data_IF_360758982968
#
_entry.id   IF_360758982968
#
_cell.length_a   1.000
_cell.length_b   1.000
_cell.length_c   1.000
_cell.angle_alpha   90.00
_cell.angle_beta   90.00
_cell.angle_gamma   90.00
#
_symmetry.space_group_name_H-M   'P 1'
#
loop_
_entity.id
_entity.type
_entity.pdbx_description
1 polymer ?
#
# COMPACT_ATOMS: atom_id res chain seq x y z
N UNK A 1 16.80 12.58 1.45
CA UNK A 1 17.91 12.56 0.81
C UNK A 1 17.04 12.79 -1.19
N UNK A 2 17.93 13.02 -1.94
CA UNK A 2 17.55 13.81 -3.33
C UNK A 2 17.59 12.11 -4.08
N UNK A 3 17.96 10.96 -3.86
CA UNK A 3 18.19 9.74 -4.49
C UNK A 3 16.50 9.30 -4.23
N UNK A 4 16.12 9.12 -2.97
CA UNK A 4 15.07 8.29 -2.01
C UNK A 4 14.06 9.30 -2.87
N UNK A 5 13.74 10.42 -2.64
CA UNK A 5 13.14 11.62 -3.34
C UNK A 5 12.84 11.60 -4.94
N UNK A 6 13.53 11.22 -5.56
CA UNK A 6 13.37 10.81 -6.80
C UNK A 6 13.00 9.79 -7.40
N UNK A 7 12.85 8.84 -6.17
CA UNK A 7 12.01 7.10 -6.57
C UNK A 7 10.79 7.66 -5.86
N UNK A 8 10.98 7.97 -4.68
CA UNK A 8 8.94 8.48 -4.22
C UNK A 8 8.15 8.98 -6.12
N UNK A 9 8.84 10.20 -6.22
CA UNK A 9 8.67 10.88 -7.34
C UNK A 9 8.11 10.03 -8.49
N UNK A 10 9.40 9.18 -8.72
CA UNK A 10 8.36 8.05 -10.00
C UNK A 10 7.54 6.95 -9.48
N UNK A 11 7.23 6.78 -8.48
CA UNK A 11 6.52 5.59 -7.64
C UNK A 11 5.14 6.26 -7.88
N UNK A 12 4.85 7.69 -7.02
CA UNK A 12 3.94 8.45 -7.19
C UNK A 12 3.14 8.73 -8.67
N UNK A 13 4.20 9.26 -9.48
CA UNK A 13 4.07 9.18 -10.96
C UNK A 13 3.02 7.78 -11.42
N UNK A 14 3.55 6.49 -11.23
CA UNK A 14 3.38 5.35 -11.65
C UNK A 14 2.29 4.73 -11.22
N UNK A 15 2.13 5.14 -10.11
CA UNK A 15 0.81 4.69 -9.13
C UNK A 15 -0.12 5.66 -9.29
N UNK A 16 -0.43 6.67 -9.87
CA UNK A 16 -1.38 7.92 -9.66
C UNK A 16 -2.02 8.04 -8.57
N UNK A 17 -0.86 7.46 -7.41
CA UNK A 17 -1.20 8.00 -5.61
C UNK A 17 -0.21 8.93 -5.50
N UNK A 18 -0.58 10.03 -4.31
CA UNK A 18 -0.09 11.33 -4.34
C UNK A 18 1.20 10.32 -3.13
N UNK A 19 2.58 11.61 -2.69
CA UNK A 19 3.42 10.96 -1.93
C UNK A 19 3.30 10.70 -0.58
N UNK A 20 2.46 12.02 -0.37
CA UNK A 20 2.66 12.10 1.16
C UNK A 20 1.50 11.15 1.51
N UNK A 21 0.76 10.09 0.92
CA UNK A 21 0.31 8.78 1.33
C UNK A 21 1.10 7.81 1.76
N UNK A 22 2.31 8.04 1.36
CA UNK A 22 3.88 7.02 1.46
C UNK A 22 4.31 6.87 2.67
N UNK A 23 4.56 5.88 3.57
CA UNK A 23 5.15 5.56 4.47
C UNK A 23 6.52 5.80 3.73
N UNK A 24 7.58 5.77 4.98
CA UNK A 24 8.76 5.69 4.68
C UNK A 24 9.10 4.61 3.57
N UNK A 25 10.32 4.19 2.87
CA UNK A 25 10.92 3.09 2.07
C UNK A 25 11.23 2.35 3.43
N UNK A 26 10.84 1.00 3.30
CA UNK A 26 11.51 -0.24 4.09
C UNK A 26 12.21 -1.09 3.24
N UNK A 27 13.83 -1.18 3.76
CA UNK A 27 14.43 -1.63 3.05
C UNK A 27 14.79 -3.25 4.13
N UNK A 28 14.38 -4.69 3.48
CA UNK A 28 14.37 -5.35 3.82
C UNK A 28 15.44 -7.04 2.80
N UNK A 29 16.46 -7.73 4.22
CA UNK A 29 17.43 -8.63 3.27
C UNK A 29 17.11 -10.13 3.75
N UNK A 30 17.25 -10.75 2.85
CA UNK A 30 16.54 -11.91 3.06
C UNK A 30 17.48 -12.70 2.37
N UNK A 31 18.24 -13.44 3.83
CA UNK A 31 19.82 -15.03 3.94
C UNK A 31 18.97 -15.98 3.23
N UNK A 32 19.44 -17.29 3.10
CA UNK A 32 19.26 -18.25 2.72
C UNK A 32 18.15 -19.03 3.29
N UNK A 33 17.30 -19.45 3.45
CA UNK A 33 16.13 -20.23 4.22
C UNK A 33 14.97 -19.00 4.74
N UNK A 34 15.31 -17.76 4.59
CA UNK A 34 14.79 -16.80 4.89
C UNK A 34 13.26 -16.56 4.22
N UNK A 35 12.39 -16.29 4.73
CA UNK A 35 11.21 -16.34 4.03
C UNK A 35 10.41 -14.82 4.51
N UNK A 36 8.88 -14.64 4.16
CA UNK A 36 7.95 -13.77 4.98
C UNK A 36 6.75 -14.55 4.76
N UNK A 37 5.99 -15.08 5.67
CA UNK A 37 4.68 -15.91 5.55
C UNK A 37 3.50 -15.44 5.10
N UNK A 38 2.74 -16.12 4.78
CA UNK A 38 1.26 -15.42 4.07
C UNK A 38 0.84 -13.91 4.75
N UNK A 39 0.77 -13.10 4.18
CA UNK A 39 -0.31 -11.85 5.25
C UNK A 39 -0.78 -10.93 3.93
N UNK A 40 -1.42 -10.04 4.43
CA UNK A 40 -1.80 -8.63 3.98
C UNK A 40 -1.30 -7.23 4.42
N UNK A 41 -0.92 -6.65 3.26
CA UNK A 41 -0.26 -5.48 3.82
C UNK A 41 -1.81 -4.22 4.08
N UNK A 42 -2.67 -4.22 4.23
CA UNK A 42 -3.69 -3.75 5.18
C UNK A 42 -4.13 -4.19 6.31
N UNK A 43 -4.03 -3.20 7.42
CA UNK A 43 -4.16 -3.25 8.31
C UNK A 43 -5.78 -4.13 9.02
N UNK A 44 -5.69 -4.65 10.37
CA UNK A 44 -7.19 -5.46 11.08
C UNK A 44 -7.27 -4.32 12.27
N UNK A 45 -6.11 -3.75 12.80
CA UNK A 45 -6.36 -3.22 13.77
C UNK A 45 -6.64 -1.53 13.61
N UNK A 46 -7.21 -0.55 14.29
CA UNK A 46 -7.87 0.50 14.34
C UNK A 46 -7.01 2.18 14.40
N UNK A 47 -5.65 1.71 15.37
CA UNK A 47 -4.87 2.33 15.52
C UNK A 47 -3.61 3.16 14.19
N UNK A 48 -3.20 1.84 13.54
CA UNK A 48 -2.88 2.34 12.13
C UNK A 48 -3.75 2.81 11.16
N UNK A 49 -5.14 2.28 11.34
CA UNK A 49 -5.87 2.91 10.39
C UNK A 49 -6.19 4.54 10.64
N UNK A 50 -6.13 4.93 11.35
CA UNK A 50 -5.84 5.98 12.31
C UNK A 50 -5.05 7.13 11.69
N UNK A 51 -3.84 6.23 10.96
CA UNK A 51 -2.71 7.09 10.32
C UNK A 51 -2.46 6.73 8.97
N UNK A 52 -3.36 7.58 8.33
CA UNK A 52 -3.57 7.56 6.66
C UNK A 52 -4.72 6.69 6.07
N UNK A 53 -4.81 5.91 6.83
CA UNK A 53 -6.21 4.83 6.40
C UNK A 53 -5.44 3.38 6.45
N UNK A 54 -6.29 2.64 5.91
CA UNK A 54 -5.70 1.04 5.53
C UNK A 54 -4.25 1.62 4.07
N UNK A 55 -3.21 0.89 3.95
CA UNK A 55 -2.82 0.53 2.82
C UNK A 55 -3.55 0.23 1.86
N UNK A 56 -3.47 1.44 0.54
CA UNK A 56 -4.06 0.86 -0.78
C UNK A 56 -3.06 0.20 -1.45
N UNK A 57 -2.20 0.57 -1.73
CA UNK A 57 -0.89 -0.32 -2.48
C UNK A 57 -0.07 -0.07 -1.72
N UNK A 58 0.78 -1.45 -2.24
CA UNK A 58 2.40 -1.62 -2.09
C UNK A 58 3.32 -1.64 -3.75
N UNK A 59 4.21 -1.13 -3.52
CA UNK A 59 5.11 -1.57 -4.51
C UNK A 59 6.76 -1.56 -3.83
N UNK A 60 7.00 -3.10 -4.30
CA UNK A 60 7.86 -4.04 -3.91
C UNK A 60 8.96 -4.13 -4.85
N UNK A 61 10.07 -3.12 -4.54
CA UNK A 61 10.89 -3.50 -5.45
C UNK A 61 12.03 -4.09 -5.12
N UNK A 62 12.57 -5.04 -6.13
CA UNK A 62 13.57 -5.96 -6.60
C UNK A 62 14.91 -5.15 -6.27
N UNK A 63 15.95 -5.29 -5.10
CA UNK A 63 17.27 -4.67 -5.17
C UNK A 63 18.65 -5.69 -5.94
N UNK A 64 18.61 -6.89 -5.76
CA UNK A 64 19.18 -7.99 -6.09
C UNK A 64 18.26 -8.66 -7.09
N UNK A 65 19.01 -9.63 -7.89
CA UNK A 65 18.70 -10.83 -9.07
C UNK A 65 18.85 -12.19 -7.80
N UNK A 66 17.86 -12.67 -7.64
CA UNK A 66 17.97 -13.89 -6.73
C UNK A 66 18.27 -15.27 -7.85
N UNK A 67 19.12 -16.34 -6.77
CA UNK A 67 19.26 -17.26 -8.41
C UNK A 67 18.30 -18.30 -8.10
N UNK A 68 17.90 -18.49 -6.78
CA UNK A 68 16.88 -19.73 -6.99
C UNK A 68 15.88 -19.12 -5.36
N UNK A 69 14.38 -20.00 -5.59
CA UNK A 69 13.43 -18.90 -4.65
C UNK A 69 13.85 -17.69 -4.45
N UNK A 70 12.99 -16.87 -3.23
CA UNK A 70 12.86 -15.45 -3.25
C UNK A 70 11.63 -14.90 -3.70
N UNK A 71 10.82 -15.71 -3.95
CA UNK A 71 9.55 -15.10 -5.33
C UNK A 71 8.46 -14.37 -4.09
N UNK A 72 8.14 -13.26 -4.92
CA UNK A 72 7.00 -13.26 -4.35
C UNK A 72 5.35 -13.65 -4.97
N UNK A 73 4.91 -14.89 -3.76
CA UNK A 73 3.91 -15.26 -4.34
C UNK A 73 2.42 -14.85 -3.78
N UNK A 74 1.83 -14.93 -4.27
CA UNK A 74 -0.05 -14.47 -4.26
C UNK A 74 -0.70 -16.31 -4.66
N UNK A 75 -1.07 -16.54 -3.39
CA UNK A 75 -1.33 -18.03 -3.32
C UNK A 75 -2.97 -17.85 -3.82
N UNK A 76 -3.41 -16.56 -3.74
CA UNK A 76 -5.04 -16.71 -3.69
C UNK A 76 -5.49 -15.90 -5.25
N UNK A 77 -4.24 -15.29 -5.73
CA UNK A 77 -4.37 -14.93 -6.93
C UNK A 77 -4.98 -15.54 -8.26
N UNK A 78 -6.20 -15.43 -9.00
CA UNK A 78 -6.48 -16.13 -9.84
C UNK A 78 -5.81 -15.36 -11.55
N UNK A 79 -5.18 -16.98 -11.82
CA UNK A 79 -4.66 -17.09 -13.57
C UNK A 79 -5.87 -16.61 -14.75
N UNK A 80 -5.98 -15.94 -15.37
CA UNK A 80 -6.70 -15.58 -15.88
C UNK A 80 -6.73 -17.03 -16.86
N UNK A 81 -7.94 -17.83 -17.28
CA UNK A 81 -7.72 -18.91 -18.46
C UNK A 81 -7.37 -18.68 -19.63
N UNK A 82 -7.14 -17.43 -20.40
CA UNK A 82 -6.48 -17.23 -21.83
C UNK A 82 -4.93 -16.97 -21.58
N UNK A 83 -4.35 -17.00 -20.27
CA UNK A 83 -2.83 -17.09 -20.03
C UNK A 83 -2.74 -18.14 -19.67
N UNK A 84 -2.52 -19.27 -20.38
CA UNK A 84 -1.52 -20.30 -20.38
C UNK A 84 -0.46 -20.02 -20.32
N UNK A 85 0.18 -19.69 -18.47
CA UNK A 85 1.78 -19.39 -19.01
C UNK A 85 2.20 -21.08 -18.95
N UNK A 86 2.95 -20.63 -19.90
CA UNK A 86 4.44 -22.39 -20.03
C UNK A 86 4.57 -22.53 -18.41
N UNK A 87 4.88 -24.10 -18.19
CA UNK A 87 5.32 -24.46 -17.24
C UNK A 87 6.72 -23.59 -16.49
N UNK A 88 6.25 -23.32 -15.21
CA UNK A 88 7.05 -22.51 -14.50
C UNK A 88 8.38 -23.08 -14.02
N UNK A 89 8.86 -24.19 -14.94
CA UNK A 89 10.01 -25.18 -13.54
C UNK A 89 10.97 -24.71 -13.22
N UNK A 90 11.27 -22.96 -13.02
CA UNK A 90 12.71 -22.35 -12.88
C UNK A 90 11.69 -22.08 -11.02
N UNK A 91 10.47 -21.88 -11.23
CA UNK A 91 10.00 -21.58 -9.78
C UNK A 91 10.19 -22.73 -9.02
N UNK A 92 10.28 -21.96 -7.33
CA UNK A 92 10.17 -22.78 -6.15
C UNK A 92 9.10 -23.68 -6.32
N UNK A 93 8.86 -24.44 -5.48
CA UNK A 93 7.93 -24.95 -4.53
C UNK A 93 6.39 -24.11 -4.07
N UNK A 94 7.13 -23.00 -3.43
CA UNK A 94 6.63 -22.13 -2.86
C UNK A 94 5.71 -21.12 -3.64
N UNK A 95 6.29 -20.82 -4.66
CA UNK A 95 5.98 -20.29 -5.76
C UNK A 95 4.88 -20.48 -6.64
N UNK A 96 4.92 -22.38 -6.76
CA UNK A 96 3.72 -23.00 -7.17
C UNK A 96 2.70 -22.72 -6.84
N UNK A 97 2.56 -22.13 -5.55
CA UNK A 97 1.26 -22.14 -4.90
C UNK A 97 0.45 -21.40 -5.19
N UNK A 98 0.66 -20.26 -5.95
CA UNK A 98 -0.07 -19.22 -6.77
C UNK A 98 0.76 -18.17 -7.86
N UNK A 99 -0.23 -17.16 -8.44
CA UNK A 99 0.50 -16.44 -9.29
C UNK A 99 1.59 -15.95 -8.30
N UNK A 100 3.17 -16.20 -9.21
CA UNK A 100 4.65 -16.04 -8.67
C UNK A 100 5.67 -14.69 -9.38
N UNK A 101 6.45 -13.74 -8.58
CA UNK A 101 7.01 -13.06 -9.69
C UNK A 101 8.58 -13.34 -8.87
N UNK A 102 9.44 -13.83 -9.70
CA UNK A 102 10.81 -13.72 -9.58
C UNK A 102 11.93 -12.49 -9.57
N UNK A 103 12.62 -12.25 -8.48
CA UNK A 103 13.16 -10.97 -7.95
C UNK A 103 14.13 -10.67 -8.99
N UNK A 104 13.99 -10.63 -9.73
CA UNK A 104 14.90 -9.31 -10.71
C UNK A 104 15.22 -7.85 -10.12
N UNK A 105 16.72 -7.74 -10.21
CA UNK A 105 17.17 -6.34 -9.75
C UNK A 105 16.55 -5.13 -10.47
N UNK A 106 15.77 -4.07 -10.21
CA UNK A 106 15.86 -3.31 -10.92
C UNK A 106 13.96 -3.23 -11.38
N UNK A 107 13.37 -4.44 -10.83
CA UNK A 107 11.98 -4.80 -11.39
C UNK A 107 11.40 -4.07 -10.16
N UNK A 108 10.15 -3.62 -10.14
CA UNK A 108 9.00 -3.10 -9.53
C UNK A 108 7.54 -3.70 -9.88
N UNK A 109 6.95 -4.30 -8.29
CA UNK A 109 5.89 -5.15 -7.92
C UNK A 109 4.79 -4.41 -7.64
N UNK A 110 3.91 -3.38 -8.09
CA UNK A 110 2.53 -3.03 -8.14
C UNK A 110 1.47 -4.02 -7.85
N UNK A 111 1.07 -3.95 -6.20
CA UNK A 111 -0.33 -4.43 -6.50
C UNK A 111 -0.90 -3.55 -5.18
N UNK A 112 -2.83 -4.10 -5.47
CA UNK A 112 -3.11 -3.28 -4.58
C UNK A 112 -3.95 -4.29 -3.21
N UNK A 113 -3.98 -3.41 -2.08
CA UNK A 113 -4.49 -4.36 -1.15
C UNK A 113 -6.01 -3.97 -0.71
N UNK A 114 -6.21 -3.28 -1.18
CA UNK A 114 -8.09 -2.95 -1.79
C UNK A 114 -8.54 -2.73 -2.99
N UNK A 115 -9.88 -2.85 -3.10
CA UNK A 115 -10.65 -2.75 -4.40
C UNK A 115 -10.90 -1.16 -4.03
N UNK A 116 -11.04 -0.56 -5.76
CA UNK A 116 -11.36 0.94 -5.49
C UNK A 116 -12.42 1.34 -4.73
N UNK A 117 -13.53 0.24 -3.89
CA UNK A 117 -14.32 0.56 -3.22
C UNK A 117 -13.93 0.57 -2.06
N UNK A 118 -13.00 0.58 -1.97
CA UNK A 118 -11.99 1.03 -0.39
C UNK A 118 -12.20 -0.26 0.71
N UNK A 119 -12.31 -1.58 0.11
CA UNK A 119 -13.01 -2.79 0.92
C UNK A 119 -11.46 -4.10 0.74
N UNK A 120 -11.07 -3.98 1.36
CA UNK A 120 -10.08 -5.01 2.13
C UNK A 120 -9.95 -6.42 1.03
N UNK A 121 -9.10 -6.57 0.16
CA UNK A 121 -9.30 -7.56 -0.94
C UNK A 121 -8.29 -8.73 -0.40
N UNK A 122 -9.22 -9.83 -0.75
CA UNK A 122 -8.52 -11.28 -0.32
C UNK A 122 -7.69 -11.50 -0.98
N UNK A 123 -7.84 -11.39 -2.74
CA UNK A 123 -6.55 -12.03 -3.35
C UNK A 123 -5.10 -11.18 -3.51
N UNK A 124 -5.51 -10.32 -2.37
CA UNK A 124 -3.87 -9.29 -1.94
C UNK A 124 -3.42 -9.94 -1.27
N UNK A 125 -3.59 -11.48 -0.59
CA UNK A 125 -3.17 -12.46 -0.07
C UNK A 125 -1.86 -12.54 -0.47
N UNK A 126 -0.29 -12.06 -0.29
CA UNK A 126 1.22 -12.51 -0.68
C UNK A 126 2.11 -13.10 0.62
N UNK A 127 3.16 -14.01 -0.03
CA UNK A 127 4.50 -14.14 1.04
C UNK A 127 5.67 -13.79 0.15
N UNK A 128 6.48 -14.28 1.09
CA UNK A 128 8.06 -13.90 0.78
C UNK A 128 8.54 -15.47 0.56
N UNK A 129 8.74 -16.48 -0.41
CA UNK A 129 9.47 -17.63 -0.67
C UNK A 129 10.58 -17.57 0.19
N UNK A 130 10.89 -18.92 0.53
CA UNK A 130 12.40 -18.79 1.00
C UNK A 130 13.17 -18.72 0.24
N UNK A 131 14.38 -18.02 0.09
CA UNK A 131 15.80 -18.14 -0.27
C UNK A 131 16.85 -19.07 -0.47
N UNK A 132 16.51 -20.11 -1.69
CA UNK A 132 17.56 -21.11 -2.09
C UNK A 132 18.81 -20.85 -2.40
N UNK A 133 18.95 -20.22 -3.02
CA UNK A 133 20.34 -19.89 -3.92
C UNK A 133 20.43 -18.18 -3.77
N UNK A 134 21.66 -17.50 -3.84
CA UNK A 134 22.01 -16.16 -3.55
C UNK A 134 21.44 -15.19 -2.06
N UNK A 135 20.56 -13.92 -2.23
CA UNK A 135 20.22 -13.31 -1.25
C UNK A 135 19.18 -12.48 -2.09
N UNK A 136 18.18 -12.18 -0.89
CA UNK A 136 17.17 -11.06 -1.34
C UNK A 136 17.31 -9.84 -0.74
N UNK A 137 17.41 -8.82 -1.67
CA UNK A 137 17.28 -7.53 -1.22
C UNK A 137 15.88 -6.69 -1.92
N UNK A 138 15.11 -6.29 -1.10
CA UNK A 138 13.88 -5.76 -1.19
C UNK A 138 13.55 -4.37 -0.98
N UNK A 139 13.03 -2.80 -1.56
CA UNK A 139 12.34 -2.04 -0.90
C UNK A 139 10.97 -2.02 -0.86
N UNK A 140 10.22 -1.74 -0.02
CA UNK A 140 9.00 -1.88 -0.20
C UNK A 140 8.58 -0.50 0.22
N UNK A 141 7.57 -0.08 -0.79
CA UNK A 141 6.46 1.41 -0.47
C UNK A 141 5.48 1.14 -0.18
N UNK A 142 5.19 1.47 1.02
CA UNK A 142 3.41 1.26 1.20
C UNK A 142 2.87 2.61 1.39
N UNK A 143 1.34 2.69 0.14
CA UNK A 143 0.66 4.04 0.30
C UNK A 143 -0.12 4.21 0.52
N UNK A 144 -0.78 4.98 1.35
CA UNK A 144 -2.42 4.70 2.05
C UNK A 144 -3.26 5.15 1.65
N UNK A 145 -4.76 5.08 1.94
CA UNK A 145 -5.69 5.98 0.97
C UNK A 145 -5.64 7.55 1.37
N UNK A 146 -5.29 7.81 2.59
CA UNK A 146 -4.75 9.41 2.93
C UNK A 146 -3.44 9.56 2.93
N UNK A 147 -3.00 10.83 3.31
CA UNK A 147 -1.69 11.08 3.98
C UNK A 147 -1.21 10.50 5.13
N UNK A 148 -0.51 10.26 5.43
CA UNK A 148 0.17 9.69 6.15
C UNK A 148 1.09 10.34 7.18
N UNK A 149 1.62 11.16 7.33
CA UNK A 149 2.59 12.23 8.00
C UNK A 149 1.58 13.50 8.15
N UNK A 150 0.54 13.42 7.82
CA UNK A 150 -0.21 15.01 8.18
C UNK A 150 -0.08 14.68 9.58
N UNK A 151 -0.02 15.84 9.95
CA UNK A 151 0.42 16.36 11.55
C UNK A 151 -1.15 16.21 11.94
N UNK A 152 -1.69 15.53 12.52
CA UNK A 152 -2.86 15.83 13.54
C UNK A 152 -2.61 17.23 14.07
N UNK A 153 -3.66 18.07 13.05
CA UNK A 153 -3.22 19.63 13.79
C UNK A 153 -4.12 19.65 15.13
N UNK A 154 -3.71 18.66 16.05
CA UNK A 154 -4.44 19.21 17.18
C UNK A 154 -4.78 20.44 18.01
N UNK A 155 -4.51 21.76 17.40
CA UNK A 155 -4.56 22.41 18.03
C UNK A 155 -4.04 23.90 16.78
N UNK A 156 -5.19 24.56 16.30
CA UNK A 156 -5.34 25.87 16.20
C UNK A 156 -5.95 26.37 15.52
N UNK A 157 -6.51 26.09 13.70
CA UNK A 157 -7.08 26.97 12.72
C UNK A 157 -8.63 26.26 12.48
N UNK A 158 -9.86 26.44 12.65
CA UNK A 158 -10.74 26.29 12.05
C UNK A 158 -10.30 26.53 10.68
N UNK A 159 -10.35 25.62 9.84
CA UNK A 159 -10.14 25.71 8.41
C UNK A 159 -10.62 24.48 7.08
N UNK A 160 -11.42 24.48 6.28
CA UNK A 160 -11.30 23.40 5.22
C UNK A 160 -9.94 23.14 4.98
N UNK A 161 -9.55 21.89 5.06
CA UNK A 161 -8.25 21.40 4.22
C UNK A 161 -8.72 21.06 2.99
N UNK A 162 -10.24 20.91 2.25
CA UNK A 162 -10.33 20.67 0.86
C UNK A 162 -11.01 21.87 0.42
N UNK A 163 -10.60 22.29 -1.15
CA UNK A 163 -11.34 23.50 -1.89
C UNK A 163 -12.72 22.80 -1.86
N UNK A 164 -13.68 21.56 -1.80
CA UNK A 164 -14.78 21.08 -2.13
C UNK A 164 -15.30 21.12 -0.81
N UNK A 165 -15.10 21.41 -0.16
CA UNK A 165 -15.88 21.42 1.89
C UNK A 165 -17.15 22.53 1.68
N UNK A 166 -16.89 23.65 0.64
CA UNK A 166 -18.11 24.40 0.72
C UNK A 166 -19.59 23.74 0.20
N UNK A 167 -18.54 23.21 -1.01
CA UNK A 167 -19.60 22.08 -2.01
C UNK A 167 -20.02 20.88 -1.82
N UNK A 168 -19.93 19.70 -0.87
CA UNK A 168 -19.89 19.39 -0.28
C UNK A 168 -21.43 19.55 1.26
N UNK A 169 -20.69 20.82 2.05
CA UNK A 169 -21.62 20.34 2.98
C UNK A 169 -22.97 21.32 2.34
N UNK A 170 -22.75 21.94 1.08
CA UNK A 170 -23.92 22.76 0.52
C UNK A 170 -24.55 20.79 0.29
N UNK A 171 -24.07 19.68 -0.25
CA UNK A 171 -24.77 18.65 -0.62
C UNK A 171 -24.84 17.49 0.25
N UNK A 172 -24.80 18.12 1.74
CA UNK A 172 -25.28 17.42 3.06
C UNK A 172 -24.17 16.66 3.37
N UNK A 173 -22.98 16.19 3.01
CA UNK A 173 -21.82 15.56 3.47
C UNK A 173 -22.18 15.90 5.25
N UNK A 174 -22.14 16.79 5.61
CA UNK A 174 -21.74 17.31 6.96
C UNK A 174 -22.64 15.68 7.66
N UNK A 175 -23.59 15.15 7.09
CA UNK A 175 -24.59 14.49 7.70
C UNK A 175 -24.26 13.38 7.24
N UNK A 176 -24.09 12.95 6.10
CA UNK A 176 -24.05 11.61 5.35
C UNK A 176 -22.26 10.92 5.58
N UNK A 177 -21.56 11.63 5.20
CA UNK A 177 -20.28 11.56 5.79
C UNK A 177 -19.32 12.39 6.95
N UNK A 178 -20.06 12.56 8.28
CA UNK A 178 -19.93 12.78 8.90
C UNK A 178 -18.62 12.59 9.76
N UNK A 179 -17.70 11.57 9.76
CA UNK A 179 -16.10 11.47 10.02
C UNK A 179 -15.31 12.08 9.04
N UNK A 180 -15.18 12.12 7.97
CA UNK A 180 -14.33 12.75 7.12
C UNK A 180 -15.09 14.65 7.32
N UNK A 181 -15.97 15.20 7.26
CA UNK A 181 -16.48 16.00 6.94
C UNK A 181 -16.27 16.60 8.45
N UNK A 182 -16.43 16.31 10.06
CA UNK A 182 -16.70 16.84 10.92
C UNK A 182 -15.72 16.44 11.76
N UNK A 183 -15.12 15.05 11.99
CA UNK A 183 -14.46 14.19 12.69
C UNK A 183 -15.12 13.53 13.50
N UNK A 184 -13.96 13.21 14.49
CA UNK A 184 -14.06 11.62 15.49
C UNK A 184 -13.65 12.92 17.10
N UNK A 185 -14.13 12.18 17.89
CA UNK A 185 -13.74 12.46 19.49
C UNK A 185 -11.68 12.62 19.32
N UNK A 186 -11.16 11.73 18.14
CA UNK A 186 -9.84 11.69 18.61
C UNK A 186 -9.43 12.18 17.04
N UNK A 187 -9.95 12.83 16.38
CA UNK A 187 -9.43 12.99 14.58
C UNK A 187 -10.39 14.08 14.08
N UNK A 188 -9.79 15.57 14.08
CA UNK A 188 -10.69 16.83 13.63
C UNK A 188 -10.85 16.43 11.99
N UNK A 189 -12.05 16.74 11.46
CA UNK A 189 -12.71 16.36 10.24
C UNK A 189 -12.27 17.58 9.40
N UNK A 190 -12.04 17.52 8.04
CA UNK A 190 -11.27 17.77 7.04
C UNK A 190 -12.19 19.27 6.65
N UNK A 191 -13.77 19.39 6.60
CA UNK A 191 -14.37 20.10 6.31
C UNK A 191 -15.30 20.89 7.61
N UNK A 192 -14.20 21.13 8.74
CA UNK A 192 -14.98 21.45 9.90
C UNK A 192 -15.69 22.81 9.87
N UNK A 193 -15.17 23.93 9.30
CA UNK A 193 -15.45 24.81 9.13
C UNK A 193 -16.48 25.39 8.12
N UNK A 194 -16.45 24.72 7.14
CA UNK A 194 -18.05 24.47 5.89
C UNK A 194 -18.76 24.08 6.90
N UNK A 195 -18.88 22.83 8.23
CA UNK A 195 -19.70 21.88 8.57
C UNK A 195 -20.38 22.73 9.75
N UNK A 196 -19.66 24.20 10.05
CA UNK A 196 -19.86 25.28 10.98
C UNK A 196 -20.02 24.57 12.72
N UNK A 197 -18.74 23.13 12.80
CA UNK A 197 -18.63 23.03 13.97
C UNK A 197 -16.79 23.28 14.68
N UNK A 198 -16.54 24.10 13.71
CA UNK A 198 -16.12 25.45 14.11
C UNK A 198 -16.26 26.59 13.37
#
# INVERSE_FOLDING_TARGET
>A
DPIVAGIEDKISTWTFLPKENGEDIQVLRYEHGQKYDPHYDYFTDKVNIARGGHRIATVLMYLTNVTKGGETVFPQAEEPSRRRTPPKDYLSECAKKGIAVKPRRGDALLFFSLFPTAIPDQNSLHAGCPVIEGEKWSATKWIHVDSFEKNLDIGGNCTDLNESCERWAALGECTKNREYMIGTAELPGYCRRSCKVC
#
